data_IF_086878501691
#
_entry.id   IF_086878501691
#
_cell.length_a   1.000
_cell.length_b   1.000
_cell.length_c   1.000
_cell.angle_alpha   90.00
_cell.angle_beta   90.00
_cell.angle_gamma   90.00
#
_symmetry.space_group_name_H-M   'P 1'
#
loop_
_entity.id
_entity.type
_entity.pdbx_description
1 polymer ?
#
# COMPACT_ATOMS: atom_id res chain seq x y z
N UNK A 1 24.79 69.78 -23.78
CA UNK A 1 23.65 69.02 -23.76
C UNK A 1 23.36 67.41 -24.57
N UNK A 2 23.70 66.41 -24.15
CA UNK A 2 23.88 65.13 -24.77
C UNK A 2 23.63 64.14 -24.11
N UNK A 3 22.24 64.04 -23.98
CA UNK A 3 21.93 62.77 -23.20
C UNK A 3 22.30 61.71 -23.61
N UNK A 4 23.18 60.86 -22.96
CA UNK A 4 23.34 59.27 -23.24
C UNK A 4 22.49 58.28 -23.22
N UNK A 5 22.22 57.46 -23.85
CA UNK A 5 20.98 56.40 -24.19
C UNK A 5 21.47 55.21 -23.26
N UNK A 6 21.19 54.83 -22.44
CA UNK A 6 21.98 53.61 -21.42
C UNK A 6 21.07 52.51 -22.47
N UNK A 7 21.61 51.48 -22.57
CA UNK A 7 21.08 50.23 -24.15
C UNK A 7 21.18 48.89 -22.57
N UNK A 8 20.18 48.69 -21.84
CA UNK A 8 20.35 47.40 -21.22
C UNK A 8 20.15 46.17 -21.87
N UNK A 9 21.14 45.30 -22.17
CA UNK A 9 21.23 44.00 -23.11
C UNK A 9 20.83 43.21 -22.13
N UNK A 10 19.56 42.61 -21.72
CA UNK A 10 19.29 41.47 -20.67
C UNK A 10 19.67 40.20 -21.82
N UNK A 11 20.58 39.80 -21.22
CA UNK A 11 20.93 38.19 -21.33
C UNK A 11 19.97 37.48 -21.11
N UNK A 12 19.15 37.11 -21.88
CA UNK A 12 18.15 36.44 -21.28
C UNK A 12 19.08 34.72 -21.68
N UNK A 13 19.59 34.01 -20.17
CA UNK A 13 19.57 32.71 -20.13
C UNK A 13 18.50 31.65 -20.11
N UNK A 14 17.88 31.24 -21.18
CA UNK A 14 17.13 30.44 -21.11
C UNK A 14 17.99 28.97 -20.39
N UNK A 15 18.50 28.88 -19.32
CA UNK A 15 18.75 27.79 -18.60
C UNK A 15 17.49 27.04 -18.29
N UNK A 16 17.66 25.83 -19.83
CA UNK A 16 16.64 24.56 -20.06
C UNK A 16 17.18 24.01 -18.87
N UNK A 17 16.03 23.66 -17.53
CA UNK A 17 16.25 22.94 -16.41
C UNK A 17 16.14 21.39 -16.67
N UNK A 18 17.38 20.98 -17.00
CA UNK A 18 17.12 19.51 -17.58
C UNK A 18 16.78 18.69 -15.42
N UNK A 19 15.88 19.26 -15.12
CA UNK A 19 15.26 17.95 -14.00
C UNK A 19 15.76 17.17 -14.27
N UNK A 20 16.65 16.50 -13.53
CA UNK A 20 17.47 15.18 -13.49
C UNK A 20 16.15 14.65 -12.87
N UNK A 21 16.20 13.22 -13.79
CA UNK A 21 15.24 12.07 -13.29
C UNK A 21 15.48 11.64 -11.74
N UNK A 22 14.93 11.73 -11.07
CA UNK A 22 14.86 11.43 -9.56
C UNK A 22 14.78 9.95 -9.59
N UNK A 23 14.43 9.03 -10.18
CA UNK A 23 14.28 8.05 -10.55
C UNK A 23 14.96 7.50 -12.12
N UNK A 24 15.23 6.46 -12.10
CA UNK A 24 16.02 5.09 -12.83
C UNK A 24 15.55 4.29 -12.47
N UNK A 25 15.10 3.65 -13.50
CA UNK A 25 14.76 2.09 -13.76
C UNK A 25 15.65 1.53 -14.25
N UNK A 26 16.70 0.15 -14.34
CA UNK A 26 17.43 -0.50 -15.40
C UNK A 26 16.79 -2.01 -15.07
N UNK A 27 16.71 -2.64 -16.24
CA UNK A 27 15.89 -3.43 -17.01
C UNK A 27 17.19 -4.27 -16.71
N UNK A 28 17.20 -5.32 -15.70
CA UNK A 28 17.95 -6.79 -15.93
C UNK A 28 17.42 -7.84 -16.62
N UNK A 29 16.27 -8.06 -16.14
CA UNK A 29 15.70 -9.15 -16.86
C UNK A 29 14.66 -9.03 -17.66
N UNK A 30 14.08 -9.55 -18.76
CA UNK A 30 13.35 -9.88 -19.67
C UNK A 30 12.32 -11.25 -19.99
N UNK A 31 11.05 -11.40 -19.44
CA UNK A 31 10.30 -12.63 -19.51
C UNK A 31 9.12 -12.65 -20.83
N UNK A 32 9.45 -13.30 -21.46
CA UNK A 32 8.52 -12.74 -22.52
C UNK A 32 7.63 -14.54 -22.91
N UNK A 33 6.39 -14.08 -22.54
CA UNK A 33 5.40 -15.53 -22.68
C UNK A 33 4.10 -15.46 -23.74
N UNK A 34 4.45 -16.42 -24.62
CA UNK A 34 3.08 -16.58 -25.44
C UNK A 34 1.94 -17.85 -25.28
N UNK A 35 0.62 -17.37 -25.74
CA UNK A 35 0.01 -18.45 -25.33
C UNK A 35 -1.25 -18.54 -26.87
N UNK A 36 -1.72 -19.25 -26.97
CA UNK A 36 -2.66 -19.40 -28.10
C UNK A 36 -3.69 -18.66 -28.16
N UNK A 37 -3.84 -18.07 -26.87
CA UNK A 37 -5.25 -16.72 -26.68
C UNK A 37 -4.09 -15.93 -26.12
N UNK A 38 -3.99 -14.87 -27.44
CA UNK A 38 -2.85 -13.80 -27.20
C UNK A 38 -3.46 -13.41 -26.48
N UNK A 39 -4.66 -12.36 -25.49
CA UNK A 39 -4.75 -11.42 -24.14
C UNK A 39 -4.05 -12.47 -22.95
N UNK A 40 -3.77 -13.34 -22.91
CA UNK A 40 -2.69 -14.45 -22.23
C UNK A 40 -1.25 -14.13 -22.23
N UNK A 41 -0.89 -13.83 -23.52
CA UNK A 41 0.53 -13.73 -23.83
C UNK A 41 0.69 -12.20 -22.93
N UNK A 42 2.13 -11.95 -22.93
CA UNK A 42 2.56 -10.75 -22.40
C UNK A 42 3.87 -11.12 -22.42
N UNK A 43 5.13 -9.60 -22.06
CA UNK A 43 6.35 -9.59 -21.96
C UNK A 43 6.15 -8.73 -20.34
N UNK A 44 7.87 -8.98 -19.46
CA UNK A 44 7.46 -8.65 -18.12
C UNK A 44 8.92 -8.51 -18.18
N UNK A 45 9.02 -7.32 -17.54
CA UNK A 45 10.38 -6.45 -17.28
C UNK A 45 10.74 -5.89 -15.70
N UNK A 46 11.86 -6.94 -15.25
CA UNK A 46 12.50 -7.19 -14.10
C UNK A 46 13.67 -5.82 -14.13
N UNK A 47 12.75 -4.87 -13.40
CA UNK A 47 13.62 -3.18 -13.31
C UNK A 47 14.14 -2.82 -11.69
N UNK A 48 15.59 -2.73 -11.85
CA UNK A 48 15.99 -2.00 -10.28
C UNK A 48 16.12 -0.71 -10.84
N UNK A 49 15.63 -0.36 -9.61
CA UNK A 49 15.05 1.21 -9.12
C UNK A 49 16.47 1.83 -8.75
N UNK A 50 16.67 3.14 -9.04
CA UNK A 50 17.90 3.76 -8.18
C UNK A 50 17.23 5.21 -8.02
N UNK A 51 18.25 5.79 -7.59
CA UNK A 51 17.94 7.38 -7.09
C UNK A 51 17.29 7.86 -6.09
N UNK A 52 16.72 6.58 -5.36
CA UNK A 52 15.89 7.08 -4.64
C UNK A 52 16.12 5.99 -3.35
N UNK A 53 15.64 5.76 -1.98
CA UNK A 53 15.91 5.00 -1.12
C UNK A 53 14.67 3.59 -1.28
N UNK A 54 14.56 2.97 -0.63
CA UNK A 54 14.04 1.93 -1.16
C UNK A 54 14.05 1.24 0.03
N UNK A 55 12.70 1.15 1.45
CA UNK A 55 12.67 0.24 2.32
C UNK A 55 11.66 0.07 3.34
N UNK A 56 11.68 -0.77 4.41
CA UNK A 56 10.03 -0.74 5.05
C UNK A 56 9.44 0.94 5.06
N UNK A 57 9.77 1.77 5.22
CA UNK A 57 9.39 2.94 5.45
C UNK A 57 9.42 3.84 3.56
N UNK A 58 9.53 3.50 2.90
CA UNK A 58 9.96 4.02 1.58
C UNK A 58 9.83 3.19 0.41
N UNK A 59 8.50 3.30 0.28
CA UNK A 59 7.90 2.35 -0.39
C UNK A 59 7.45 2.66 -1.98
N UNK A 60 7.13 1.57 -3.36
CA UNK A 60 6.78 1.97 -4.05
C UNK A 60 5.80 1.42 -5.38
N UNK A 61 4.90 2.01 -6.08
CA UNK A 61 4.20 1.19 -6.51
C UNK A 61 3.77 1.72 -7.98
N UNK A 62 3.76 1.10 -9.15
CA UNK A 62 3.31 1.45 -10.38
C UNK A 62 2.01 2.07 -10.44
N UNK A 63 1.87 3.50 -10.73
CA UNK A 63 0.19 4.30 -10.52
C UNK A 63 0.00 3.93 -12.22
N UNK A 64 1.25 4.15 -13.00
CA UNK A 64 0.43 3.88 -14.42
C UNK A 64 1.46 3.74 -15.51
N UNK A 65 1.27 2.89 -16.34
CA UNK A 65 2.17 3.12 -17.62
C UNK A 65 1.12 4.18 -18.56
N UNK A 66 2.14 5.15 -19.03
CA UNK A 66 1.39 6.16 -19.60
C UNK A 66 1.64 5.93 -21.44
N UNK A 67 3.34 5.54 -21.36
CA UNK A 67 3.40 5.13 -22.68
C UNK A 67 3.73 3.91 -22.94
N UNK A 68 3.98 2.97 -23.88
CA UNK A 68 4.75 1.90 -24.03
C UNK A 68 4.82 0.85 -25.47
N UNK A 69 5.40 1.35 -25.83
CA UNK A 69 5.77 1.21 -27.61
C UNK A 69 7.09 0.19 -28.30
N UNK A 70 6.33 -0.64 -29.10
CA UNK A 70 7.50 -1.24 -29.78
C UNK A 70 7.78 -0.72 -31.11
N UNK A 71 8.93 -1.54 -31.44
CA UNK A 71 9.44 -1.01 -33.01
C UNK A 71 8.58 -1.23 -34.12
N UNK A 72 7.83 -2.71 -33.94
CA UNK A 72 6.94 -2.81 -35.02
C UNK A 72 5.66 -1.98 -35.15
N UNK A 73 5.53 -0.45 -34.69
CA UNK A 73 5.15 0.51 -34.07
C UNK A 73 3.70 0.05 -33.46
N UNK A 74 3.28 -1.67 -32.54
CA UNK A 74 2.30 -1.39 -31.86
C UNK A 74 2.62 -0.31 -29.83
N UNK A 75 1.64 -0.41 -30.18
CA UNK A 75 1.25 0.75 -28.56
C UNK A 75 0.93 -0.75 -27.58
N UNK A 76 1.66 -0.92 -26.11
CA UNK A 76 1.44 -2.17 -25.17
C UNK A 76 0.58 -1.82 -24.01
N UNK A 77 -0.44 -2.03 -23.30
CA UNK A 77 -1.18 -2.30 -22.74
C UNK A 77 -0.46 -2.35 -21.31
N UNK A 78 -0.55 -2.07 -19.95
CA UNK A 78 -0.15 -2.61 -18.63
C UNK A 78 -1.17 -3.78 -18.57
N UNK A 79 -0.82 -4.70 -18.16
CA UNK A 79 -1.39 -6.26 -17.58
C UNK A 79 -1.05 -6.37 -16.18
N UNK A 80 -2.31 -7.12 -15.46
CA UNK A 80 -1.94 -7.24 -13.92
C UNK A 80 -1.05 -8.00 -13.65
N UNK A 81 0.00 -7.69 -12.91
CA UNK A 81 0.85 -9.15 -12.26
C UNK A 81 0.16 -9.86 -11.22
N UNK A 82 0.21 -10.88 -11.14
CA UNK A 82 -0.31 -12.72 -10.47
C UNK A 82 -0.49 -11.63 -8.51
N UNK A 83 0.56 -11.10 -8.48
CA UNK A 83 0.89 -10.31 -7.27
C UNK A 83 -0.29 -9.10 -7.10
N UNK A 84 -0.59 -8.64 -7.83
CA UNK A 84 -0.89 -7.43 -7.76
C UNK A 84 -0.19 -6.06 -8.16
N UNK A 85 -0.39 -5.14 -7.87
CA UNK A 85 0.21 -3.51 -8.15
C UNK A 85 0.71 -3.02 -6.48
N UNK A 86 0.77 -3.79 -5.64
CA UNK A 86 0.57 -3.24 -4.28
C UNK A 86 1.91 -2.41 -4.43
N UNK A 87 2.09 -1.90 -2.90
CA UNK A 87 3.35 -0.94 -2.48
C UNK A 87 4.35 -2.23 -2.30
N UNK A 88 5.94 -1.94 -2.68
CA UNK A 88 6.97 -2.64 -2.78
C UNK A 88 8.07 -2.11 -1.89
N UNK A 89 8.61 -2.62 -1.01
CA UNK A 89 9.75 -2.49 -0.03
C UNK A 89 11.18 -3.08 -0.83
N UNK A 90 10.98 -3.23 -1.93
CA UNK A 90 12.12 -3.93 -2.70
C UNK A 90 12.69 -3.44 -3.76
N UNK A 91 13.45 -3.14 -4.01
CA UNK A 91 14.22 -2.10 -4.57
C UNK A 91 14.06 -2.59 -6.29
N UNK A 92 13.34 -3.81 -6.80
CA UNK A 92 12.78 -4.23 -7.98
C UNK A 92 11.77 -4.44 -8.29
N UNK A 93 11.23 -3.73 -9.28
CA UNK A 93 10.03 -3.57 -10.05
C UNK A 93 9.70 -4.11 -11.12
N UNK A 94 8.44 -5.23 -10.75
CA UNK A 94 8.18 -5.69 -12.05
C UNK A 94 6.84 -5.28 -12.92
N UNK A 95 7.41 -5.03 -14.45
CA UNK A 95 6.48 -4.32 -15.20
C UNK A 95 6.04 -5.16 -16.03
N UNK A 96 5.00 -5.31 -16.30
CA UNK A 96 3.82 -6.47 -17.40
C UNK A 96 3.03 -5.89 -18.06
N UNK A 97 3.28 -6.09 -19.27
CA UNK A 97 2.87 -5.35 -20.61
C UNK A 97 1.88 -6.34 -21.75
N UNK A 98 1.26 -6.19 -22.23
CA UNK A 98 0.92 -6.79 -23.59
C UNK A 98 2.18 -7.16 -24.47
N UNK A 99 2.26 -8.33 -24.75
CA UNK A 99 2.93 -8.99 -25.67
C UNK A 99 3.14 -7.95 -27.00
N UNK A 100 4.46 -7.83 -27.66
CA UNK A 100 4.03 -7.00 -28.75
C UNK A 100 4.08 -7.89 -29.61
N UNK A 101 3.78 -7.73 -31.30
CA UNK A 101 4.05 -8.81 -32.59
C UNK A 101 5.10 -9.22 -32.75
N UNK A 102 4.99 -10.47 -32.78
CA UNK A 102 6.10 -11.47 -33.31
C UNK A 102 7.50 -10.70 -33.81
N UNK A 103 7.00 -9.93 -35.06
CA UNK A 103 8.04 -9.22 -35.49
C UNK A 103 8.51 -8.07 -34.65
N UNK A 104 7.94 -7.70 -33.66
CA UNK A 104 8.97 -7.18 -32.76
C UNK A 104 10.42 -7.50 -32.42
N UNK A 105 11.27 -6.49 -31.97
CA UNK A 105 13.12 -7.16 -31.75
C UNK A 105 12.86 -5.62 -30.46
N UNK A 106 12.40 -4.77 -30.29
CA UNK A 106 12.93 -3.67 -28.98
C UNK A 106 11.45 -3.36 -29.26
N UNK A 107 11.20 -2.71 -27.56
CA UNK A 107 10.43 -2.17 -27.22
C UNK A 107 10.95 -0.76 -27.13
N UNK A 108 10.49 0.34 -27.74
CA UNK A 108 11.57 1.75 -27.99
C UNK A 108 10.96 2.27 -26.85
N UNK A 109 10.11 2.64 -26.12
CA UNK A 109 10.07 3.40 -25.30
C UNK A 109 8.83 2.60 -24.11
N UNK A 110 8.92 2.24 -22.69
CA UNK A 110 8.22 2.38 -21.51
C UNK A 110 7.93 4.04 -20.65
N UNK A 111 7.37 4.49 -20.75
CA UNK A 111 6.97 5.58 -20.06
C UNK A 111 5.89 5.50 -18.67
N UNK A 112 6.16 5.88 -16.82
CA UNK A 112 5.35 5.84 -16.30
C UNK A 112 5.29 6.34 -15.21
N UNK A 113 4.45 6.35 -14.40
CA UNK A 113 4.39 7.15 -12.84
C UNK A 113 4.62 6.23 -11.89
N UNK A 114 5.72 6.38 -11.26
CA UNK A 114 5.30 5.70 -9.29
C UNK A 114 5.00 6.36 -8.89
N UNK A 115 3.93 6.01 -7.74
CA UNK A 115 3.87 6.28 -6.61
C UNK A 115 5.55 6.55 -5.92
N UNK A 116 6.04 6.85 -4.94
CA UNK A 116 6.83 7.10 -3.85
C UNK A 116 5.46 7.29 -2.50
N UNK A 117 6.04 6.04 -1.63
CA UNK A 117 5.55 6.57 -0.17
C UNK A 117 6.68 6.64 0.69
N UNK A 118 6.74 7.89 1.34
CA UNK A 118 7.24 7.96 2.73
C UNK A 118 6.73 8.61 3.98
N UNK A 119 6.17 7.08 4.59
CA UNK A 119 5.46 7.86 5.76
C UNK A 119 6.08 8.84 6.73
N UNK A 120 5.71 9.70 7.60
CA UNK A 120 5.90 10.14 9.14
C UNK A 120 4.91 10.70 9.72
N UNK A 121 5.05 10.70 10.49
CA UNK A 121 3.90 10.95 11.49
C UNK A 121 3.77 12.66 10.93
N UNK A 122 4.54 13.28 10.88
CA UNK A 122 4.78 15.09 10.25
C UNK A 122 3.83 14.68 8.75
N UNK A 123 3.94 14.06 7.96
CA UNK A 123 3.13 14.60 7.03
C UNK A 123 2.11 13.69 6.35
N UNK A 124 1.50 13.13 7.62
CA UNK A 124 0.69 12.70 8.20
C UNK A 124 0.12 10.54 7.30
N UNK A 125 1.16 10.22 7.30
CA UNK A 125 1.46 9.28 6.37
C UNK A 125 1.85 7.91 7.92
N UNK A 126 1.94 8.25 8.62
CA UNK A 126 2.10 7.07 9.90
C UNK A 126 1.39 7.42 11.11
N UNK A 127 0.59 6.66 11.81
CA UNK A 127 -0.30 6.74 13.12
C UNK A 127 0.71 5.80 14.06
N UNK A 128 1.09 6.24 15.30
CA UNK A 128 1.81 5.59 16.31
C UNK A 128 0.94 5.68 17.29
N UNK A 129 0.00 4.28 17.95
CA UNK A 129 -0.11 4.00 18.62
C UNK A 129 0.23 3.01 20.01
N UNK A 130 1.06 3.95 20.70
CA UNK A 130 1.50 3.55 21.71
C UNK A 130 0.62 2.60 23.28
N UNK A 131 1.25 1.85 23.72
CA UNK A 131 0.21 0.90 24.72
C UNK A 131 -1.40 0.14 23.64
N UNK A 132 -0.98 -0.37 22.77
CA UNK A 132 -2.22 -0.64 21.74
C UNK A 132 -3.55 -1.46 22.39
N UNK A 133 -3.17 -2.28 23.76
CA UNK A 133 -4.15 -3.38 24.36
C UNK A 133 -5.00 -2.43 25.14
N UNK A 134 -4.80 -1.05 25.54
CA UNK A 134 -5.46 0.10 25.96
C UNK A 134 -6.56 0.66 25.09
N UNK A 135 -6.36 0.29 23.75
CA UNK A 135 -7.44 0.69 23.06
C UNK A 135 -8.81 -0.20 22.28
N UNK A 136 -8.24 -1.58 22.68
CA UNK A 136 -9.08 -2.59 22.31
C UNK A 136 -10.58 -1.87 22.05
N UNK A 137 -10.96 -2.53 20.72
CA UNK A 137 -12.17 -2.12 20.42
C UNK A 137 -12.87 -0.29 20.20
N UNK A 138 -11.64 0.32 19.99
CA UNK A 138 -11.75 1.60 19.21
C UNK A 138 -10.98 1.96 18.06
N UNK A 139 -11.31 2.80 17.29
CA UNK A 139 -10.58 3.20 16.28
C UNK A 139 -9.09 3.93 16.43
N UNK A 140 -8.37 3.03 16.24
CA UNK A 140 -6.57 3.65 16.26
C UNK A 140 -6.78 4.93 15.37
N UNK A 141 -7.31 4.93 14.25
CA UNK A 141 -6.78 6.02 13.26
C UNK A 141 -8.02 7.31 13.60
N UNK A 142 -9.18 6.94 14.70
CA UNK A 142 -10.87 7.99 14.42
C UNK A 142 -10.01 9.79 14.68
N UNK A 143 -8.72 9.83 15.50
CA UNK A 143 -8.53 11.31 15.88
C UNK A 143 -7.71 12.03 14.25
N UNK A 144 -7.11 11.13 13.52
CA UNK A 144 -6.41 12.05 12.34
C UNK A 144 -7.36 11.62 10.87
N UNK A 145 -8.13 10.63 11.19
CA UNK A 145 -8.37 9.82 9.61
C UNK A 145 -10.21 9.75 10.18
N UNK A 146 -10.84 10.44 9.33
CA UNK A 146 -12.20 9.77 9.54
C UNK A 146 -13.58 8.92 8.97
N UNK A 147 -12.71 8.23 7.52
CA UNK A 147 -12.91 7.86 6.15
C UNK A 147 -12.21 6.55 6.71
N UNK A 148 -11.36 6.30 7.51
CA UNK A 148 -10.68 4.93 7.35
C UNK A 148 -10.83 4.43 9.21
N UNK A 149 -10.91 2.96 9.33
CA UNK A 149 -11.00 2.75 10.48
C UNK A 149 -10.01 1.26 10.71
N UNK A 150 -9.67 1.75 11.73
CA UNK A 150 -8.93 -0.05 11.79
C UNK A 150 -8.67 0.56 13.52
N UNK A 151 -9.63 -1.14 14.05
CA UNK A 151 -9.65 -1.32 15.07
C UNK A 151 -9.15 -2.72 15.84
N UNK A 152 -8.54 -2.73 16.34
CA UNK A 152 -7.58 -3.98 17.34
C UNK A 152 -8.58 -4.78 18.62
N UNK A 153 -9.48 -6.20 18.07
CA UNK A 153 -10.33 -6.61 18.76
C UNK A 153 -9.85 -7.45 19.57
N UNK A 154 -10.96 -7.48 20.61
CA UNK A 154 -10.21 -8.19 21.97
C UNK A 154 -10.65 -9.27 21.96
N UNK A 155 -10.80 -10.49 20.48
CA UNK A 155 -11.21 -11.86 20.88
C UNK A 155 -11.28 -12.75 22.17
N UNK A 156 -10.16 -12.96 23.00
CA UNK A 156 -9.95 -13.63 24.00
C UNK A 156 -10.94 -13.22 25.25
N UNK A 157 -11.40 -12.14 25.37
CA UNK A 157 -12.53 -10.99 26.23
C UNK A 157 -13.75 -11.57 25.59
N UNK A 158 -14.32 -11.56 24.23
CA UNK A 158 -15.46 -11.58 23.42
C UNK A 158 -15.87 -13.35 23.68
N UNK A 159 -14.96 -14.49 23.31
CA UNK A 159 -14.66 -15.76 23.64
C UNK A 159 -15.38 -16.18 25.38
N UNK A 160 -14.54 -15.55 26.13
CA UNK A 160 -14.70 -15.56 27.66
C UNK A 160 -16.05 -15.14 27.74
N UNK A 161 -16.28 -14.17 27.58
CA UNK A 161 -17.43 -13.26 28.09
C UNK A 161 -18.96 -14.62 27.07
N UNK A 162 -19.02 -15.03 26.11
CA UNK A 162 -19.78 -15.71 25.10
C UNK A 162 -20.29 -16.67 26.16
N UNK A 163 -19.08 -17.25 26.58
CA UNK A 163 -19.19 -19.11 27.10
C UNK A 163 -19.68 -19.04 28.78
N UNK A 164 -19.56 -17.86 29.34
CA UNK A 164 -20.25 -17.43 30.75
C UNK A 164 -21.57 -16.60 31.02
N UNK A 165 -21.97 -15.96 30.36
CA UNK A 165 -22.59 -14.87 30.46
C UNK A 165 -23.58 -14.36 28.62
N UNK A 166 -24.03 -15.43 28.19
CA UNK A 166 -24.89 -15.01 26.84
C UNK A 166 -25.33 -13.33 26.74
N UNK A 167 -25.97 -12.83 27.85
CA UNK A 167 -27.17 -11.35 28.19
C UNK A 167 -25.55 -10.71 28.37
N UNK A 168 -24.91 -10.60 29.07
CA UNK A 168 -23.49 -9.47 28.77
C UNK A 168 -22.77 -9.76 27.91
N UNK A 169 -22.75 -10.75 27.03
CA UNK A 169 -21.41 -10.83 25.94
C UNK A 169 -22.97 -9.96 25.01
N UNK A 170 -24.35 -10.10 24.54
CA UNK A 170 -25.22 -9.49 23.75
C UNK A 170 -24.87 -7.66 24.20
N UNK A 171 -24.71 -7.54 25.18
CA UNK A 171 -25.22 -5.75 26.04
C UNK A 171 -23.28 -5.62 25.10
N UNK A 172 -22.28 -6.33 25.53
CA UNK A 172 -20.96 -5.91 25.11
C UNK A 172 -21.32 -5.24 23.64
N UNK A 173 -21.75 -6.84 22.45
CA UNK A 173 -21.80 -6.52 21.51
C UNK A 173 -22.60 -4.89 20.70
N UNK A 174 -23.63 -4.94 21.48
CA UNK A 174 -24.72 -3.40 21.62
C UNK A 174 -23.71 -2.79 21.80
N UNK A 175 -22.92 -2.31 22.82
CA UNK A 175 -22.09 -1.13 22.90
C UNK A 175 -20.86 -0.83 21.92
N UNK A 176 -20.51 -2.34 21.38
CA UNK A 176 -19.56 -2.14 20.45
C UNK A 176 -20.00 -1.64 19.38
N UNK A 177 -21.15 -1.92 18.78
CA UNK A 177 -22.26 -2.01 17.81
C UNK A 177 -22.20 0.11 17.57
N UNK A 178 -22.39 1.01 18.88
CA UNK A 178 -23.02 2.35 19.07
C UNK A 178 -21.46 2.97 19.29
N UNK A 179 -20.33 2.10 19.47
CA UNK A 179 -19.22 2.62 19.68
C UNK A 179 -18.39 3.63 17.81
N UNK A 180 -19.26 2.62 17.21
CA UNK A 180 -18.74 2.56 15.63
C UNK A 180 -18.00 1.81 15.11
N UNK A 181 -17.01 0.63 15.91
CA UNK A 181 -16.38 0.07 15.72
C UNK A 181 -16.49 -1.19 14.14
N UNK A 182 -17.78 -1.08 13.91
CA UNK A 182 -18.84 -1.91 12.81
C UNK A 182 -19.22 -0.42 11.81
N UNK A 183 -18.71 -0.35 10.80
CA UNK A 183 -19.79 0.63 9.44
C UNK A 183 -21.01 0.70 9.77
N UNK A 184 -21.87 1.45 9.69
CA UNK A 184 -23.46 1.54 9.43
C UNK A 184 -24.13 0.42 8.23
N UNK A 185 -24.48 0.16 8.58
CA UNK A 185 -25.13 -0.76 7.29
C UNK A 185 -24.38 -2.47 7.56
N UNK A 186 -23.42 -2.98 8.35
CA UNK A 186 -22.52 -4.18 7.88
C UNK A 186 -23.41 -5.06 9.27
N UNK A 187 -23.94 -4.69 9.96
CA UNK A 187 -24.53 -5.40 11.26
C UNK A 187 -25.77 -4.38 11.73
N UNK A 188 -27.14 -4.30 10.74
CA UNK A 188 -28.43 -3.94 10.85
C UNK A 188 -28.83 -5.03 12.41
N UNK A 189 -28.50 -6.17 12.16
CA UNK A 189 -29.20 -7.21 13.50
C UNK A 189 -27.56 -7.41 14.74
N UNK A 190 -28.08 -8.05 15.92
CA UNK A 190 -27.76 -8.42 16.43
C UNK A 190 -26.77 -9.84 16.56
N UNK A 191 -27.54 -10.82 15.38
CA UNK A 191 -27.37 -11.62 15.02
C UNK A 191 -25.79 -11.66 13.85
N UNK A 192 -26.45 -10.87 12.94
CA UNK A 192 -25.05 -10.55 11.75
C UNK A 192 -23.54 -10.07 12.37
N UNK A 193 -24.01 -8.91 13.85
CA UNK A 193 -22.54 -8.75 14.52
C UNK A 193 -21.87 -10.00 15.20
N UNK A 194 -22.83 -11.31 15.83
CA UNK A 194 -22.72 -11.66 16.46
C UNK A 194 -22.00 -12.86 15.65
N UNK A 195 -22.06 -13.28 14.49
CA UNK A 195 -21.83 -14.15 13.31
C UNK A 195 -20.26 -13.67 12.68
N UNK A 196 -20.53 -12.27 12.53
CA UNK A 196 -19.42 -11.43 11.97
C UNK A 196 -17.99 -11.82 13.36
N UNK A 197 -18.23 -11.53 14.51
CA UNK A 197 -16.89 -11.97 15.70
C UNK A 197 -17.41 -13.32 16.07
N UNK A 198 -17.79 -14.29 15.70
CA UNK A 198 -17.68 -15.59 15.37
C UNK A 198 -16.59 -16.17 14.36
N UNK A 199 -16.42 -15.31 13.69
CA UNK A 199 -15.64 -15.66 12.60
C UNK A 199 -13.93 -15.06 13.27
N UNK A 200 -14.02 -14.36 13.98
CA UNK A 200 -13.09 -13.41 14.57
C UNK A 200 -12.46 -15.22 15.60
N UNK A 201 -13.30 -15.92 16.38
CA UNK A 201 -12.68 -17.09 16.59
C UNK A 201 -12.52 -17.86 16.33
N UNK A 202 -12.43 -18.48 15.44
CA UNK A 202 -11.39 -19.55 14.65
C UNK A 202 -10.00 -18.59 13.57
N UNK A 203 -10.17 -17.30 13.81
CA UNK A 203 -9.00 -16.52 12.80
C UNK A 203 -7.53 -16.39 13.66
N UNK A 204 -6.35 -16.65 13.24
CA UNK A 204 -4.64 -16.25 14.10
C UNK A 204 -4.37 -17.49 14.46
N UNK A 205 -3.62 -17.40 14.77
CA UNK A 205 -2.25 -18.36 15.50
C UNK A 205 -2.19 -18.41 16.85
N UNK A 206 -2.03 -18.83 17.83
CA UNK A 206 -1.81 -18.10 19.06
C UNK A 206 -1.22 -17.23 19.74
N UNK A 207 -0.24 -16.64 18.76
CA UNK A 207 0.17 -15.68 18.71
C UNK A 207 0.12 -14.69 17.76
N UNK A 208 -1.38 -14.30 17.73
CA UNK A 208 -2.18 -12.97 16.78
C UNK A 208 -2.84 -12.41 16.92
N UNK A 209 -2.96 -10.92 16.58
CA UNK A 209 -3.87 -9.83 17.06
C UNK A 209 -4.78 -9.52 15.68
N UNK A 210 -5.87 -9.50 15.78
CA UNK A 210 -6.72 -9.62 15.08
C UNK A 210 -7.85 -8.50 14.75
N UNK A 211 -8.00 -7.38 13.85
CA UNK A 211 -8.33 -5.96 12.86
C UNK A 211 -9.59 -6.25 12.47
N UNK A 212 -10.26 -5.50 12.80
CA UNK A 212 -11.44 -4.42 12.30
C UNK A 212 -10.64 -3.92 11.06
N UNK A 213 -10.78 -4.09 9.43
CA UNK A 213 -10.41 -2.91 8.98
C UNK A 213 -11.54 -2.52 7.89
N UNK A 214 -11.65 -1.01 7.79
CA UNK A 214 -12.43 -0.19 6.88
C UNK A 214 -12.15 0.75 6.16
N UNK A 215 -11.84 0.59 5.03
CA UNK A 215 -11.04 1.55 4.36
C UNK A 215 -10.99 1.58 2.67
N UNK A 216 -12.24 2.29 2.36
CA UNK A 216 -12.93 2.78 1.20
C UNK A 216 -11.92 2.73 0.11
N UNK A 217 -11.07 3.33 0.28
CA UNK A 217 -10.02 3.93 -0.94
C UNK A 217 -8.86 3.30 -0.94
N UNK A 218 -8.84 2.08 0.00
CA UNK A 218 -7.13 1.48 0.28
C UNK A 218 -6.19 2.69 0.51
N UNK A 219 -6.29 3.26 1.61
CA UNK A 219 -5.51 3.88 1.90
C UNK A 219 -4.45 3.26 2.94
N UNK A 220 -4.90 2.19 3.40
CA UNK A 220 -4.01 1.81 4.68
C UNK A 220 -2.52 0.95 3.61
N UNK A 221 -1.28 1.30 3.90
CA UNK A 221 -0.25 0.59 3.02
C UNK A 221 0.28 -1.03 4.03
N UNK A 222 0.56 -0.50 5.66
CA UNK A 222 0.72 -1.72 6.46
C UNK A 222 0.12 -1.17 7.66
N UNK A 223 0.73 -2.68 8.37
CA UNK A 223 0.23 -2.26 9.85
C UNK A 223 1.83 -2.98 10.46
N UNK A 224 2.07 -2.40 10.97
CA UNK A 224 3.32 -2.50 11.71
C UNK A 224 3.82 -2.81 13.44
N UNK A 225 4.05 -4.11 13.99
CA UNK A 225 3.96 -4.18 15.56
C UNK A 225 5.45 -4.38 16.18
N UNK A 226 5.20 -3.52 17.15
CA UNK A 226 6.57 -3.41 17.58
C UNK A 226 6.72 -3.22 19.22
N UNK A 227 7.93 -4.12 19.67
CA UNK A 227 7.99 -4.50 20.95
C UNK A 227 8.39 -3.33 21.63
N UNK A 228 8.19 -3.62 23.10
CA UNK A 228 9.24 -2.09 24.01
C UNK A 228 10.85 -1.85 23.73
N UNK A 229 11.49 -2.89 23.29
CA UNK A 229 12.99 -2.48 22.69
C UNK A 229 12.80 -2.32 21.16
N UNK A 230 11.97 -2.44 20.10
CA UNK A 230 12.05 -1.23 18.47
C UNK A 230 11.73 -2.39 17.85
N UNK A 231 11.83 -4.00 18.18
CA UNK A 231 12.00 -4.71 16.97
C UNK A 231 10.68 -4.87 16.55
N UNK A 232 10.50 -5.04 14.89
CA UNK A 232 9.08 -5.82 14.42
C UNK A 232 8.64 -7.25 15.05
N UNK A 233 7.73 -7.14 15.39
CA UNK A 233 7.76 -8.62 16.44
C UNK A 233 6.16 -9.16 14.93
N UNK A 234 5.66 -8.74 13.95
CA UNK A 234 4.65 -9.11 13.13
C UNK A 234 5.54 -9.53 11.65
N UNK A 235 5.26 -10.94 11.28
CA UNK A 235 6.35 -11.73 10.36
C UNK A 235 4.76 -11.86 9.09
N UNK A 236 3.52 -11.76 9.10
CA UNK A 236 2.37 -11.79 8.21
C UNK A 236 1.21 -11.79 8.54
N UNK A 237 0.37 -11.44 7.83
CA UNK A 237 -1.18 -11.19 7.73
C UNK A 237 -1.76 -11.74 6.69
N UNK A 238 -3.05 -11.93 7.37
CA UNK A 238 -4.24 -12.99 6.42
C UNK A 238 -5.59 -12.28 6.48
N UNK A 239 -5.78 -11.67 5.14
CA UNK A 239 -7.10 -10.80 5.11
C UNK A 239 -8.23 -12.11 4.77
N UNK A 240 -9.50 -11.93 5.80
CA UNK A 240 -10.65 -12.48 5.65
C UNK A 240 -11.84 -11.72 5.41
N UNK A 241 -12.49 -11.90 4.14
CA UNK A 241 -13.70 -11.25 3.72
C UNK A 241 -12.73 -9.22 3.56
N UNK A 242 -13.83 -8.84 3.50
CA UNK A 242 -13.58 -7.18 2.71
C UNK A 242 -13.02 -6.26 4.14
N UNK A 243 -12.60 -7.09 5.63
CA UNK A 243 -13.02 -6.29 6.56
C UNK A 243 -12.13 -7.32 7.54
N UNK A 244 -11.66 -8.10 7.83
CA UNK A 244 -10.91 -8.36 8.79
C UNK A 244 -9.61 -8.87 8.58
N UNK A 245 -8.88 -8.77 9.61
CA UNK A 245 -7.25 -8.54 9.16
C UNK A 245 -6.83 -9.55 10.61
N UNK A 246 -6.30 -10.28 10.24
CA UNK A 246 -4.90 -11.06 11.33
C UNK A 246 -3.80 -10.90 11.28
N UNK A 247 -3.05 -10.39 12.15
CA UNK A 247 -1.36 -10.00 11.87
C UNK A 247 -0.96 -11.28 12.87
N UNK A 248 0.11 -12.02 12.38
CA UNK A 248 0.94 -12.98 12.91
C UNK A 248 1.99 -12.66 13.72
N UNK A 249 2.52 -12.96 14.99
CA UNK A 249 3.38 -11.99 15.66
C UNK A 249 4.60 -13.26 16.12
N UNK A 250 5.54 -12.87 16.65
CA UNK A 250 6.65 -13.83 16.87
C UNK A 250 6.19 -14.37 18.22
N UNK A 251 5.47 -13.76 19.15
CA UNK A 251 5.41 -13.98 20.79
C UNK A 251 4.03 -13.43 20.96
N UNK A 252 3.41 -13.30 22.35
CA UNK A 252 2.22 -12.73 22.56
C UNK A 252 2.24 -11.40 22.83
N UNK A 253 1.43 -10.46 22.54
CA UNK A 253 1.57 -8.90 22.43
C UNK A 253 1.34 -8.59 23.87
N UNK A 254 2.54 -7.32 24.13
CA UNK A 254 2.69 -7.14 25.66
C UNK A 254 1.97 -5.97 25.83
N UNK A 255 1.25 -5.13 26.58
CA UNK A 255 1.14 -4.18 27.06
C UNK A 255 1.70 -2.67 26.48
N UNK A 256 3.07 -3.06 26.99
CA UNK A 256 4.08 -1.75 26.73
C UNK A 256 4.27 -1.73 24.77
N UNK A 257 3.63 -2.25 23.97
CA UNK A 257 4.17 -2.46 22.59
C UNK A 257 4.05 -1.66 21.81
N UNK A 258 4.52 -0.91 20.27
CA UNK A 258 3.93 -0.08 19.43
C UNK A 258 2.81 -0.47 18.52
N UNK A 259 1.89 0.12 17.75
CA UNK A 259 1.16 -0.47 16.40
C UNK A 259 1.48 0.94 15.77
N UNK A 260 2.52 0.92 14.77
CA UNK A 260 2.38 1.41 13.71
C UNK A 260 1.71 1.38 12.38
N UNK A 261 0.69 2.25 12.11
CA UNK A 261 -0.46 2.47 10.81
C UNK A 261 0.28 3.18 9.84
N UNK A 262 0.68 2.08 8.33
CA UNK A 262 0.91 3.58 7.44
C UNK A 262 -0.16 3.82 6.75
N UNK A 263 0.14 5.08 6.60
CA UNK A 263 -1.50 5.54 5.41
C UNK A 263 -1.27 6.65 4.54
N UNK A 264 -1.41 6.04 3.45
CA UNK A 264 -1.78 6.57 1.88
C UNK A 264 -2.19 8.24 2.20
N UNK A 265 -1.54 9.26 2.74
CA UNK A 265 -1.92 10.58 2.62
C UNK A 265 -0.98 11.30 1.42
N UNK A 266 -1.86 12.46 1.10
CA UNK A 266 -1.54 13.54 -0.21
C UNK A 266 0.65 13.52 0.56
N UNK A 267 0.73 13.72 1.83
CA UNK A 267 2.42 14.67 1.44
C UNK A 267 2.90 13.85 1.83
N UNK A 268 2.44 12.16 2.25
CA UNK A 268 3.35 11.34 1.85
C UNK A 268 3.69 10.58 0.55
N UNK A 269 3.27 11.13 -0.36
CA UNK A 269 3.32 10.58 -1.33
C UNK A 269 3.84 11.55 -2.61
N UNK A 270 4.32 11.24 -3.27
CA UNK A 270 5.56 11.90 -4.66
C UNK A 270 5.50 11.00 -5.70
N UNK A 271 4.83 11.88 -7.03
CA UNK A 271 4.45 10.94 -8.10
C UNK A 271 6.27 11.36 -8.81
N UNK A 272 6.76 10.17 -8.59
CA UNK A 272 8.08 10.00 -10.13
C UNK A 272 7.78 9.43 -11.71
N UNK A 273 8.23 9.96 -12.27
CA UNK A 273 7.84 9.96 -13.81
C UNK A 273 9.08 8.67 -14.14
N UNK A 274 9.12 8.43 -14.56
CA UNK A 274 10.04 7.27 -15.15
C UNK A 274 10.26 7.04 -16.37
N UNK A 275 11.21 6.69 -17.80
CA UNK A 275 11.40 6.14 -18.47
C UNK A 275 12.36 4.76 -18.52
N UNK A 276 12.02 4.17 -19.54
CA UNK A 276 12.99 3.15 -19.82
C UNK A 276 12.90 3.16 -21.81
N UNK A 277 14.41 3.00 -22.28
CA UNK A 277 13.95 3.51 -23.92
C UNK A 277 15.33 2.14 -24.01
N UNK A 278 14.95 1.54 -25.17
CA UNK A 278 15.56 0.62 -25.82
C UNK A 278 15.73 -0.62 -25.38
N UNK A 279 14.94 -1.24 -24.99
CA UNK A 279 14.83 -2.61 -24.73
C UNK A 279 14.43 -3.95 -25.46
N UNK A 280 15.43 -4.85 -25.87
CA UNK A 280 15.81 -5.81 -26.35
C UNK A 280 14.71 -6.72 -25.88
N UNK A 281 14.02 -7.27 -26.68
CA UNK A 281 12.66 -8.67 -26.68
C UNK A 281 13.75 -9.84 -27.00
N UNK A 282 13.51 -10.83 -25.92
CA UNK A 282 13.96 -11.76 -26.18
C UNK A 282 13.89 -13.23 -27.65
#
# INVERSE_FOLDING_TARGET
MTKKVLVCIALGLCTKLTLAQDVNLFVNDIKEERHLESDKSFVELSALIKGIKIDEFNQVKIKSITNAAADDGSTLQKKESFFGDDYSNNNELDIKLEAPTRKATNLVNIEGVLKYFSPTEANGGKVVVKNPLNYYNKNLLGKKYKDVKVTLVDKAALEKLKEKDEKEYQKKLNELKESGVIAEGMAETVDAFKQFFDGFGSFGNENALSFYVEDPNEKIVEILIYNADGEKMNYGSSKYGSHKLSISLKEEAQPNWTIEVLVESEQALKELKFKIASVLLP
#
